data_IF_710012769522
#
_entry.id   IF_710012769522
#
_cell.length_a   1.000
_cell.length_b   1.000
_cell.length_c   1.000
_cell.angle_alpha   90.00
_cell.angle_beta   90.00
_cell.angle_gamma   90.00
#
_symmetry.space_group_name_H-M   'P 1'
#
loop_
_entity.id
_entity.type
_entity.pdbx_description
1 polymer ?
#
# COMPACT_ATOMS: atom_id res chain seq x y z
N UNK A 1 -0.89 -21.58 -7.32
CA UNK A 1 -1.14 -20.18 -6.42
C UNK A 1 -1.29 -19.19 -6.97
N UNK A 2 -2.21 -18.64 -6.52
CA UNK A 2 -3.39 -17.34 -6.88
C UNK A 2 -2.70 -16.47 -6.04
N UNK A 3 -1.49 -15.35 -6.84
CA UNK A 3 -0.73 -14.02 -6.53
C UNK A 3 -1.93 -12.76 -6.52
N UNK A 4 -1.65 -11.70 -5.32
CA UNK A 4 -2.11 -10.92 -6.26
C UNK A 4 -1.26 -9.64 -5.41
N UNK A 5 -0.86 -8.68 -6.25
CA UNK A 5 0.14 -7.70 -5.88
C UNK A 5 -0.70 -6.41 -5.33
N UNK A 6 0.15 -6.13 -4.16
CA UNK A 6 -0.04 -4.93 -3.09
C UNK A 6 0.34 -4.18 -2.81
N UNK A 7 0.50 -2.62 -3.65
CA UNK A 7 0.99 -1.80 -3.47
C UNK A 7 0.18 -0.90 -2.53
N UNK A 8 1.51 -0.12 -1.78
CA UNK A 8 0.77 0.44 -0.35
C UNK A 8 1.19 1.75 -0.81
N UNK A 9 0.26 3.40 -0.82
CA UNK A 9 0.05 4.57 -0.54
C UNK A 9 1.77 5.03 -1.40
N UNK A 10 2.15 4.41 -2.55
CA UNK A 10 3.25 5.00 -3.33
C UNK A 10 2.76 6.18 -4.25
N UNK A 11 2.62 7.36 -3.53
CA UNK A 11 2.06 8.74 -3.87
C UNK A 11 3.00 9.63 -3.57
N UNK A 12 3.17 10.98 -4.57
CA UNK A 12 4.34 11.51 -4.70
C UNK A 12 4.40 12.29 -3.56
N UNK A 13 3.98 12.65 -2.21
CA UNK A 13 3.70 13.04 -1.08
C UNK A 13 4.59 11.96 -0.33
N UNK A 14 4.55 10.84 -0.47
CA UNK A 14 5.31 10.03 0.21
C UNK A 14 6.87 10.15 -0.03
N UNK A 15 6.60 9.51 -1.43
CA UNK A 15 7.97 9.14 -2.35
C UNK A 15 8.95 10.19 -2.91
N UNK A 16 8.53 11.54 -3.42
CA UNK A 16 9.27 12.23 -3.76
C UNK A 16 9.98 12.98 -2.37
N UNK A 17 11.23 13.35 -2.80
CA UNK A 17 12.13 14.22 -1.66
C UNK A 17 11.39 15.05 -1.06
N UNK A 18 10.93 15.95 -1.55
CA UNK A 18 10.00 17.64 -1.45
C UNK A 18 8.51 17.12 -1.23
N UNK A 19 8.27 15.80 -0.88
CA UNK A 19 6.88 15.30 -0.76
C UNK A 19 6.43 15.56 0.81
N UNK A 20 4.59 15.96 0.83
CA UNK A 20 4.22 16.52 2.20
C UNK A 20 5.15 15.38 3.41
N UNK A 21 5.24 14.60 3.47
CA UNK A 21 5.46 13.54 3.98
C UNK A 21 6.35 12.28 3.48
N UNK A 22 7.43 12.94 3.06
CA UNK A 22 8.49 12.24 2.19
C UNK A 22 9.15 11.00 3.25
N UNK A 23 8.85 9.63 3.19
CA UNK A 23 9.48 8.53 3.83
C UNK A 23 10.82 8.60 2.91
N UNK A 24 11.49 8.46 4.67
CA UNK A 24 13.48 8.47 4.32
C UNK A 24 13.48 7.68 2.51
N UNK A 25 14.58 7.52 2.29
CA UNK A 25 14.78 6.65 0.90
C UNK A 25 13.82 6.25 0.22
N UNK A 26 12.55 6.78 0.19
CA UNK A 26 11.50 5.98 -0.33
C UNK A 26 11.64 5.88 -2.29
N UNK A 27 12.51 7.50 -2.55
CA UNK A 27 12.95 7.51 -4.21
C UNK A 27 13.89 6.58 -4.60
N UNK A 28 14.53 6.38 -3.54
CA UNK A 28 15.50 5.24 -4.27
C UNK A 28 14.87 4.13 -4.35
N UNK A 29 13.96 3.76 -3.92
CA UNK A 29 12.75 2.08 -3.76
C UNK A 29 12.45 2.38 -5.23
N UNK A 30 12.35 3.52 -6.18
CA UNK A 30 11.02 3.26 -6.77
C UNK A 30 11.65 2.15 -8.67
N UNK A 31 12.94 2.27 -8.54
CA UNK A 31 13.18 1.10 -9.47
C UNK A 31 12.93 -0.41 -9.15
N UNK A 32 12.82 -0.73 -7.70
CA UNK A 32 12.21 -2.40 -7.21
C UNK A 32 11.32 -2.06 -7.67
N UNK A 33 10.59 -0.82 -6.94
CA UNK A 33 8.52 -1.11 -7.23
C UNK A 33 8.34 -1.16 -8.74
N UNK A 34 8.93 -0.36 -8.98
CA UNK A 34 8.26 -0.24 -10.80
C UNK A 34 8.94 -2.28 -11.27
N UNK A 35 9.68 -2.69 -11.04
CA UNK A 35 9.77 -3.79 -11.39
C UNK A 35 8.67 -5.05 -10.89
N UNK A 36 8.30 -4.78 -9.66
CA UNK A 36 7.37 -5.41 -9.41
C UNK A 36 5.74 -5.36 -10.07
N UNK A 37 5.52 -3.99 -10.19
CA UNK A 37 4.67 -3.91 -10.99
C UNK A 37 4.74 -4.38 -12.62
N UNK A 38 5.44 -3.90 -12.96
CA UNK A 38 6.16 -4.54 -14.28
C UNK A 38 5.86 -6.13 -14.66
N UNK A 39 6.52 -6.92 -13.34
CA UNK A 39 6.07 -8.08 -13.13
C UNK A 39 4.99 -8.72 -13.53
N UNK A 40 3.78 -7.93 -12.52
CA UNK A 40 2.22 -8.62 -12.20
C UNK A 40 1.66 -8.04 -13.61
N UNK A 41 1.96 -7.14 -14.15
CA UNK A 41 1.16 -7.01 -15.60
C UNK A 41 2.11 -7.99 -16.44
N UNK A 42 2.94 -8.09 -16.65
CA UNK A 42 3.08 -9.37 -17.56
C UNK A 42 2.70 -11.16 -17.21
N UNK A 43 2.83 -11.31 -15.92
CA UNK A 43 2.27 -12.16 -15.34
C UNK A 43 0.56 -12.03 -15.24
N UNK A 44 -0.14 -11.42 -15.49
CA UNK A 44 -1.37 -11.18 -15.22
C UNK A 44 -1.98 -11.38 -13.98
N UNK A 45 -1.07 -11.13 -12.76
CA UNK A 45 -1.66 -10.70 -11.51
C UNK A 45 -2.07 -9.29 -11.23
N UNK A 46 -3.25 -9.93 -10.19
CA UNK A 46 -4.13 -8.41 -10.07
C UNK A 46 -3.25 -7.88 -9.69
N UNK A 47 -3.61 -6.29 -9.50
CA UNK A 47 -2.83 -5.68 -8.92
C UNK A 47 -3.39 -4.58 -8.38
N UNK A 48 -3.81 -4.86 -7.04
CA UNK A 48 -4.44 -3.18 -6.01
C UNK A 48 -3.66 -3.08 -5.97
N UNK A 49 -3.52 -0.99 -5.48
CA UNK A 49 -3.29 -0.25 -4.67
C UNK A 49 -4.26 0.57 -3.52
N UNK A 50 -3.31 0.84 -2.77
CA UNK A 50 -4.06 1.52 -1.17
C UNK A 50 -3.67 3.61 -1.83
N UNK A 51 -3.92 3.95 -1.56
CA UNK A 51 -4.05 5.75 -1.51
C UNK A 51 -4.53 6.65 -0.24
N UNK A 52 -3.71 7.19 0.10
CA UNK A 52 -4.42 8.36 0.76
C UNK A 52 -5.05 9.70 0.50
N UNK A 53 -6.21 9.53 0.75
CA UNK A 53 -6.92 10.56 -0.03
C UNK A 53 -7.95 11.76 0.38
N UNK A 54 -7.08 11.88 1.39
CA UNK A 54 -7.27 13.42 2.82
C UNK A 54 -7.89 14.54 2.27
N UNK A 55 -8.69 15.09 3.26
CA UNK A 55 -8.98 16.25 3.45
C UNK A 55 -8.74 17.33 4.55
N UNK A 56 -8.54 18.66 4.33
CA UNK A 56 -7.85 18.91 6.15
C UNK A 56 -8.70 18.81 6.65
N UNK A 57 -10.22 18.30 6.73
CA UNK A 57 -10.55 18.39 8.01
C UNK A 57 -10.87 16.82 8.38
N UNK A 58 -9.92 16.11 7.90
CA UNK A 58 -10.10 14.41 8.02
C UNK A 58 -9.02 14.23 9.55
N UNK A 59 -9.63 13.41 10.06
CA UNK A 59 -9.23 12.93 11.16
C UNK A 59 -8.08 12.95 12.07
N UNK A 60 -7.23 12.39 10.62
CA UNK A 60 -5.98 11.82 10.66
C UNK A 60 -5.12 12.99 10.40
N UNK A 61 -5.43 14.30 10.02
CA UNK A 61 -4.73 15.12 9.33
C UNK A 61 -4.69 16.22 10.44
N UNK A 62 -3.46 16.98 10.67
CA UNK A 62 -3.02 17.93 12.23
C UNK A 62 -1.94 18.98 11.60
N UNK A 63 -2.37 19.95 12.17
CA UNK A 63 -1.23 21.23 11.95
C UNK A 63 -0.12 20.76 13.06
N UNK A 64 -0.38 19.90 13.85
CA UNK A 64 0.68 20.13 14.82
C UNK A 64 0.41 18.42 15.37
N UNK A 65 1.20 17.34 15.15
CA UNK A 65 0.61 15.99 14.48
C UNK A 65 1.35 15.13 15.60
N UNK A 66 0.94 14.09 16.30
CA UNK A 66 1.82 12.98 16.97
C UNK A 66 2.35 12.18 16.45
N UNK A 67 2.40 12.36 15.27
CA UNK A 67 2.98 11.11 14.50
C UNK A 67 2.65 9.30 14.68
N UNK A 68 1.56 9.28 15.44
CA UNK A 68 1.14 8.38 15.91
C UNK A 68 -0.21 8.10 15.08
N UNK A 69 -1.60 8.82 15.68
CA UNK A 69 -2.51 8.95 14.86
C UNK A 69 -2.64 10.14 14.18
N UNK A 70 -2.05 10.62 14.31
CA UNK A 70 -2.28 12.27 13.11
C UNK A 70 -0.60 12.46 12.68
N UNK A 71 -1.11 13.12 11.13
CA UNK A 71 0.14 13.16 10.45
C UNK A 71 0.02 14.62 9.59
N UNK A 72 1.15 15.85 9.37
CA UNK A 72 1.05 16.88 8.63
C UNK A 72 -0.06 16.52 7.29
N UNK A 73 -0.79 17.85 7.30
CA UNK A 73 -1.65 17.70 5.48
C UNK A 73 -0.77 17.07 4.52
N UNK A 74 -0.88 16.14 4.16
CA UNK A 74 -0.02 15.39 3.22
C UNK A 74 -1.43 14.77 2.08
N UNK A 75 -0.99 14.65 1.30
CA UNK A 75 -2.50 13.36 0.07
C UNK A 75 -3.74 13.76 -0.16
N UNK A 76 -3.54 15.16 -0.27
CA UNK A 76 -4.67 16.11 -0.28
C UNK A 76 -5.35 16.23 -1.66
N UNK A 77 -6.59 16.06 -1.37
CA UNK A 77 -7.60 15.55 -2.57
C UNK A 77 -6.97 16.44 -3.44
N UNK A 78 -6.70 16.32 -4.96
CA UNK A 78 -6.85 16.97 -6.14
C UNK A 78 -5.69 17.88 -6.08
N UNK A 79 -4.73 16.97 -4.96
CA UNK A 79 -2.88 17.62 -5.34
C UNK A 79 -2.03 16.90 -6.40
N UNK A 80 -1.06 17.39 -6.64
CA UNK A 80 -0.10 15.82 -7.14
C UNK A 80 0.13 15.96 -6.39
N UNK A 81 0.38 15.93 -4.99
CA UNK A 81 0.79 14.87 -3.89
C UNK A 81 0.32 13.79 -3.72
N UNK A 82 -1.05 14.10 -3.80
CA UNK A 82 -2.38 12.85 -3.99
C UNK A 82 -1.93 12.02 -5.08
N UNK A 83 -1.70 12.31 -6.05
CA UNK A 83 -1.24 11.21 -7.37
C UNK A 83 -0.01 10.22 -6.85
N UNK A 84 -0.57 9.27 -7.97
CA UNK A 84 0.32 7.91 -7.49
C UNK A 84 1.70 8.08 -8.56
N UNK A 85 2.95 8.29 -7.87
CA UNK A 85 3.91 7.74 -9.12
C UNK A 85 4.10 7.35 -10.48
N UNK A 86 4.46 7.65 -11.27
CA UNK A 86 4.14 7.15 -12.89
C UNK A 86 4.80 5.41 -12.86
N UNK A 87 5.76 5.30 -12.34
CA UNK A 87 6.40 3.76 -11.94
C UNK A 87 5.30 2.63 -11.40
N UNK A 88 4.33 3.29 -10.33
CA UNK A 88 3.50 2.72 -9.96
C UNK A 88 1.75 2.67 -10.56
N UNK A 89 1.72 3.61 -11.28
CA UNK A 89 0.55 3.93 -11.62
C UNK A 89 -0.12 2.52 -12.16
N UNK A 90 -1.65 2.31 -12.60
CA UNK A 90 -2.65 1.61 -13.02
C UNK A 90 -2.70 2.25 -14.04
N UNK A 91 -2.98 1.29 -14.89
CA UNK A 91 -3.49 1.80 -16.05
C UNK A 91 -5.12 2.12 -16.37
N UNK A 92 -5.75 1.06 -15.59
CA UNK A 92 -7.59 1.51 -15.61
C UNK A 92 -8.17 0.60 -14.90
N UNK A 93 -7.87 1.21 -13.39
CA UNK A 93 -8.13 0.90 -11.94
C UNK A 93 -9.79 1.41 -12.01
N UNK A 94 -10.22 0.27 -11.35
CA UNK A 94 -11.54 1.14 -10.43
C UNK A 94 -11.48 1.20 -9.42
N UNK A 95 -11.77 2.47 -9.04
CA UNK A 95 -11.85 3.75 -8.33
C UNK A 95 -12.42 2.95 -6.74
N UNK A 96 -12.15 2.81 -5.47
CA UNK A 96 -12.64 2.20 -4.49
C UNK A 96 -12.92 3.39 -3.67
N UNK A 97 -13.45 4.30 -3.02
CA UNK A 97 -14.36 4.61 -2.35
C UNK A 97 -14.84 4.27 -1.10
N UNK A 98 -15.16 5.16 -0.22
CA UNK A 98 -15.25 5.42 0.85
C UNK A 98 -16.95 4.35 1.11
N UNK A 99 -17.64 4.10 -0.26
CA UNK A 99 -18.86 3.56 -0.15
C UNK A 99 -18.68 2.22 -0.72
N UNK A 100 -19.92 1.18 -0.46
CA UNK A 100 -19.67 0.14 -1.18
C UNK A 100 -19.71 -0.51 -2.07
N UNK A 101 -19.29 -0.96 -3.11
CA UNK A 101 -19.17 -0.34 -5.03
C UNK A 101 -19.82 -2.32 -5.00
N UNK A 102 -20.86 -2.09 -6.12
CA UNK A 102 -21.44 -3.16 -6.81
C UNK A 102 -20.47 -4.53 -7.21
N UNK A 103 -21.01 -5.59 -7.13
CA UNK A 103 -20.15 -7.28 -7.21
C UNK A 103 -19.61 -7.07 -8.73
N UNK A 104 -20.42 -6.60 -9.55
CA UNK A 104 -19.72 -6.24 -10.71
C UNK A 104 -19.07 -5.67 -11.55
N UNK A 105 -18.36 -4.64 -10.43
CA UNK A 105 -17.46 -3.99 -10.51
C UNK A 105 -15.90 -4.36 -10.23
N UNK A 106 -16.35 -5.80 -9.43
CA UNK A 106 -14.95 -6.27 -9.17
C UNK A 106 -14.41 -7.50 -10.29
N UNK A 107 -14.93 -7.12 -11.86
CA UNK A 107 -14.20 -8.23 -12.04
C UNK A 107 -13.35 -7.79 -12.61
N UNK A 108 -12.93 -6.43 -12.22
CA UNK A 108 -11.41 -5.99 -13.30
C UNK A 108 -10.10 -6.73 -12.99
N UNK A 109 -8.81 -5.92 -12.94
CA UNK A 109 -7.40 -6.90 -12.43
C UNK A 109 -6.61 -5.49 -11.43
N UNK A 110 -7.23 -4.49 -11.74
CA UNK A 110 -6.78 -3.33 -11.42
C UNK A 110 -7.68 -2.20 -10.51
N UNK A 111 -6.81 -2.12 -9.09
CA UNK A 111 -8.08 -1.66 -8.36
C UNK A 111 -7.46 -0.49 -7.33
N UNK A 112 -8.00 0.49 -6.68
CA UNK A 112 -7.30 1.62 -6.79
C UNK A 112 -8.27 2.20 -5.33
N UNK A 113 -7.85 1.49 -4.33
CA UNK A 113 -8.24 1.94 -2.94
C UNK A 113 -7.88 3.18 -2.30
N UNK A 114 -8.80 4.04 -2.26
CA UNK A 114 -8.76 5.41 -1.52
C UNK A 114 -9.12 5.59 -0.25
N UNK A 115 -8.28 5.43 0.93
CA UNK A 115 -8.45 5.60 2.12
C UNK A 115 -8.45 6.65 3.10
N UNK A 116 -9.17 7.01 3.89
CA UNK A 116 -9.22 8.13 5.15
C UNK A 116 -8.35 7.83 6.51
N UNK A 117 -7.51 7.08 6.32
CA UNK A 117 -6.61 6.53 7.91
C UNK A 117 -5.44 5.78 7.23
N UNK A 118 -5.00 5.32 7.50
CA UNK A 118 -3.55 4.65 7.35
C UNK A 118 -3.65 2.98 7.65
N UNK A 119 -4.87 2.55 8.61
CA UNK A 119 -5.62 1.11 8.07
C UNK A 119 -6.16 1.31 6.54
N UNK A 120 -6.02 0.57 5.97
CA UNK A 120 -6.72 0.22 4.77
C UNK A 120 -8.06 -0.52 4.61
N UNK A 121 -8.22 -1.18 5.58
CA UNK A 121 -9.53 -1.90 6.22
C UNK A 121 -10.70 -0.75 6.71
N UNK A 122 -10.16 0.27 7.03
CA UNK A 122 -11.21 1.17 7.16
C UNK A 122 -11.88 1.17 6.13
N UNK A 123 -11.37 1.25 4.71
CA UNK A 123 -12.15 1.03 3.96
C UNK A 123 -13.44 -0.23 3.50
N UNK A 124 -14.60 -0.28 3.58
CA UNK A 124 -15.57 -1.23 3.17
C UNK A 124 -14.97 -2.37 2.06
N UNK A 125 -14.20 -2.07 0.92
CA UNK A 125 -14.71 -2.66 -0.11
C UNK A 125 -13.18 -3.69 0.16
N UNK A 126 -12.14 -3.49 0.72
CA UNK A 126 -10.94 -4.15 1.13
C UNK A 126 -11.42 -5.72 1.15
N UNK A 127 -11.90 -5.70 1.98
CA UNK A 127 -12.27 -6.85 1.89
C UNK A 127 -13.16 -7.85 1.34
N UNK A 128 -13.61 -7.12 0.40
CA UNK A 128 -14.60 -7.72 -0.53
C UNK A 128 -14.29 -7.85 -1.50
N UNK A 129 -12.86 -7.15 -1.85
CA UNK A 129 -11.77 -7.60 -2.98
C UNK A 129 -11.00 -9.01 -3.05
N UNK A 130 -10.57 -8.89 -1.28
CA UNK A 130 -10.05 -10.50 -0.89
C UNK A 130 -10.57 -11.49 -1.24
N UNK A 131 -12.00 -11.11 -0.69
CA UNK A 131 -13.03 -12.49 -0.73
C UNK A 131 -13.46 -12.67 -2.64
N UNK A 132 -13.60 -12.02 -3.49
CA UNK A 132 -13.82 -11.67 -4.41
C UNK A 132 -12.24 -13.13 -5.30
N UNK A 133 -11.27 -12.24 -4.93
CA UNK A 133 -9.79 -12.93 -5.26
C UNK A 133 -9.34 -14.18 -5.16
N UNK A 134 -10.02 -14.49 -3.40
CA UNK A 134 -8.92 -15.67 -2.80
C UNK A 134 -7.79 -15.61 -3.13
N UNK A 135 -6.43 -14.68 -2.76
CA UNK A 135 -5.17 -15.33 -3.12
C UNK A 135 -4.94 -15.93 -2.35
N UNK A 136 -3.92 -17.08 -2.96
CA UNK A 136 -3.24 -17.44 -1.88
C UNK A 136 -2.05 -17.15 -0.93
N UNK A 137 -1.40 -16.22 -1.77
CA UNK A 137 -0.52 -15.38 -1.54
C UNK A 137 -0.53 -13.84 -2.14
N UNK A 138 -0.10 -12.95 -0.87
CA UNK A 138 -0.19 -11.52 -1.42
C UNK A 138 0.83 -10.77 -1.40
N UNK A 139 1.68 -10.45 -2.71
CA UNK A 139 2.82 -9.91 -2.69
C UNK A 139 3.03 -8.46 -2.23
N UNK A 140 3.29 -7.97 -1.28
CA UNK A 140 2.79 -6.70 -0.20
C UNK A 140 4.04 -5.36 -0.64
N UNK A 141 4.27 -4.34 -0.92
CA UNK A 141 5.01 -3.36 -1.09
C UNK A 141 4.73 -2.64 -1.10
N UNK A 142 5.69 -1.06 -0.69
CA UNK A 142 5.31 0.50 -0.61
C UNK A 142 5.65 0.80 0.79
N UNK A 143 4.89 2.15 1.16
CA UNK A 143 5.21 2.94 2.19
C UNK A 143 3.70 3.36 3.39
N UNK A 144 4.32 3.34 4.23
CA UNK A 144 5.48 3.25 5.35
C UNK A 144 5.21 2.07 5.85
N UNK A 145 6.43 1.74 6.05
CA UNK A 145 6.85 0.44 6.45
C UNK A 145 6.31 0.10 8.53
N UNK A 146 6.46 1.16 8.77
CA UNK A 146 5.83 1.10 10.23
C UNK A 146 5.08 1.95 10.35
N UNK A 147 3.92 2.12 9.41
CA UNK A 147 2.55 3.01 9.50
C UNK A 147 1.53 1.94 8.69
N UNK A 148 1.49 2.57 7.38
CA UNK A 148 0.96 1.81 6.65
C UNK A 148 1.08 0.46 6.36
N UNK A 149 2.09 0.00 5.86
CA UNK A 149 2.50 -1.61 5.64
C UNK A 149 2.07 -2.49 7.12
N UNK A 150 2.40 -1.54 8.43
CA UNK A 150 2.43 -2.39 9.27
C UNK A 150 0.52 -2.66 9.56
N UNK A 151 -0.15 -1.36 9.35
CA UNK A 151 -1.52 -1.96 9.37
C UNK A 151 -2.38 -2.70 8.46
N UNK A 152 -1.68 -2.97 6.90
CA UNK A 152 -2.09 -3.97 6.24
C UNK A 152 -1.87 -5.06 6.40
N UNK A 153 -0.27 -5.05 6.72
CA UNK A 153 0.04 -6.83 6.90
C UNK A 153 -0.72 -7.19 8.20
N UNK A 154 -0.88 -6.36 9.05
CA UNK A 154 -1.24 -7.15 10.52
C UNK A 154 -3.33 -7.43 10.09
N UNK A 155 -3.61 -6.65 9.27
CA UNK A 155 -5.31 -6.86 9.07
C UNK A 155 -5.28 -7.59 8.11
N UNK A 156 -4.59 -8.35 7.48
CA UNK A 156 -4.20 -9.30 6.15
C UNK A 156 -4.11 -10.39 6.72
N UNK A 157 -2.89 -10.73 8.15
CA UNK A 157 -2.00 -12.00 9.00
C UNK A 157 -4.01 -12.56 9.44
N UNK A 158 -4.67 -11.24 9.81
CA UNK A 158 -5.63 -10.97 10.62
C UNK A 158 -6.46 -12.19 10.35
N UNK A 159 -6.82 -11.75 8.95
CA UNK A 159 -7.96 -12.08 8.13
C UNK A 159 -7.68 -14.00 7.35
N UNK A 160 -5.97 -14.84 8.09
CA UNK A 160 -5.43 -15.59 7.53
C UNK A 160 -5.13 -15.83 6.10
N UNK A 161 -4.66 -14.31 5.30
CA UNK A 161 -4.05 -14.30 4.45
C UNK A 161 -2.46 -14.53 4.43
N UNK A 162 -1.72 -15.47 3.56
CA UNK A 162 -0.26 -15.33 3.45
C UNK A 162 0.24 -14.12 2.60
N UNK A 163 1.21 -13.48 3.54
CA UNK A 163 2.01 -12.12 2.89
C UNK A 163 3.28 -12.53 3.00
N UNK A 164 4.07 -12.17 1.63
CA UNK A 164 5.29 -12.06 1.19
C UNK A 164 5.37 -10.22 1.06
N UNK A 165 5.77 -9.66 2.11
CA UNK A 165 6.99 -8.35 2.13
C UNK A 165 7.94 -8.30 1.42
N UNK A 166 8.25 -7.13 0.61
CA UNK A 166 9.01 -7.28 -0.25
C UNK A 166 9.53 -6.59 0.31
N UNK A 167 10.81 -6.44 1.10
CA UNK A 167 11.77 -5.17 1.74
C UNK A 167 12.46 -3.83 0.73
N UNK A 168 13.22 -4.16 -0.09
CA UNK A 168 13.94 -3.73 -0.70
C UNK A 168 13.13 -2.98 -2.41
N UNK A 169 11.53 -3.06 -2.04
CA UNK A 169 10.47 -2.20 -2.81
C UNK A 169 10.03 -1.04 -1.44
N UNK A 170 10.74 -1.32 -0.15
CA UNK A 170 9.71 -0.62 0.97
C UNK A 170 10.24 0.73 1.32
N UNK A 171 10.65 1.01 2.82
CA UNK A 171 10.95 1.87 3.07
C UNK A 171 9.68 2.30 4.45
N UNK A 172 10.51 3.02 5.53
CA UNK A 172 9.32 3.61 6.69
C UNK A 172 9.89 4.98 7.02
N UNK A 173 9.41 5.47 7.84
CA UNK A 173 9.67 6.72 8.43
C UNK A 173 10.39 7.06 9.91
N UNK A 174 10.37 5.67 10.73
CA UNK A 174 11.21 5.26 11.48
C UNK A 174 11.75 4.29 11.39
N UNK A 175 13.47 4.08 11.25
CA UNK A 175 14.05 2.67 10.50
C UNK A 175 14.04 1.81 11.70
N UNK A 176 14.08 2.23 13.31
CA UNK A 176 14.01 1.08 14.19
C UNK A 176 12.43 0.78 14.79
N UNK A 177 11.69 1.61 14.38
CA UNK A 177 10.13 0.94 14.18
C UNK A 177 10.06 -0.33 12.94
N UNK A 178 10.42 0.32 11.64
CA UNK A 178 10.36 -0.74 10.49
C UNK A 178 11.17 -1.95 10.83
N UNK A 179 12.19 -1.82 11.61
CA UNK A 179 12.89 -3.33 12.12
C UNK A 179 11.98 -3.91 12.92
N UNK A 180 11.12 -3.44 14.08
CA UNK A 180 10.10 -3.96 15.20
C UNK A 180 9.31 -4.75 14.15
N UNK A 181 9.08 -3.91 13.07
CA UNK A 181 7.90 -4.38 12.67
C UNK A 181 8.14 -5.77 12.09
N UNK A 182 9.23 -5.76 10.67
CA UNK A 182 9.52 -6.77 10.34
C UNK A 182 10.25 -7.81 10.98
N UNK A 183 10.26 -7.69 12.37
CA UNK A 183 10.42 -8.95 13.32
C UNK A 183 9.41 -9.37 13.94
N UNK A 184 8.55 -8.66 14.10
CA UNK A 184 6.93 -9.28 14.76
C UNK A 184 6.33 -9.82 13.31
N UNK A 185 6.47 -9.60 12.27
CA UNK A 185 5.77 -9.96 10.65
C UNK A 185 6.51 -11.45 10.55
N UNK A 186 7.49 -11.29 10.98
CA UNK A 186 8.42 -12.92 10.71
C UNK A 186 7.98 -13.71 11.56
N UNK A 187 7.93 -13.15 13.11
CA UNK A 187 7.54 -14.56 14.22
C UNK A 187 6.09 -14.45 13.60
N UNK A 188 5.58 -13.88 13.02
CA UNK A 188 3.58 -14.16 12.33
C UNK A 188 3.32 -14.76 11.51
N UNK A 189 4.86 -15.25 10.19
CA UNK A 189 4.74 -16.12 9.51
C UNK A 189 4.93 -15.47 8.16
N UNK A 190 4.80 -13.98 8.10
CA UNK A 190 5.06 -12.91 7.03
C UNK A 190 6.37 -13.58 6.16
N UNK A 191 6.56 -13.62 5.40
CA UNK A 191 8.00 -14.17 4.49
C UNK A 191 8.36 -12.68 3.99
N UNK A 192 9.47 -12.73 4.72
CA UNK A 192 10.54 -11.01 3.88
C UNK A 192 11.22 -11.68 2.96
N UNK A 193 11.28 -10.70 1.79
CA UNK A 193 12.01 -11.73 0.33
C UNK A 193 12.49 -10.09 -0.17
N UNK A 194 13.14 -9.96 -1.20
CA UNK A 194 13.59 -9.17 -2.22
C UNK A 194 12.86 -9.07 -3.50
N UNK A 195 12.95 -7.92 -4.00
CA UNK A 195 12.89 -8.21 -5.43
C UNK A 195 12.89 -9.54 -6.08
N UNK A 196 14.38 -9.77 -6.39
CA UNK A 196 14.47 -10.70 -7.03
C UNK A 196 14.17 -12.09 -6.80
N UNK A 197 13.83 -12.23 -5.34
CA UNK A 197 13.24 -13.28 -5.30
C UNK A 197 11.87 -13.71 -5.21
N UNK A 198 11.01 -12.50 -6.09
CA UNK A 198 9.90 -12.79 -6.38
C UNK A 198 9.65 -12.97 -7.89
N UNK A 199 10.49 -12.06 -9.05
CA UNK A 199 10.03 -11.99 -10.25
C UNK A 199 10.72 -12.70 -11.05
N UNK A 200 11.11 -13.68 -10.93
CA UNK A 200 11.54 -14.97 -11.43
C UNK A 200 10.54 -15.85 -12.18
#
# INVERSE_FOLDING_TARGET
MKRLLWDVDTQHDFIDADGKLAVPDAEARVPAMARLVEWARREGIPHIASVDDHELTDPEISESPDYADTFPPHCLRGTDGADKIAETKQADPVPLGSTPVPESWLRGREFLIHKKHFDVFTNPNTERLLEHFKPDEIVLFGVATDICNDAAIKGLRKRGYDVTFVEDASCGIDDERSKACIVDWQGGGVRIASVDDVVT
#
